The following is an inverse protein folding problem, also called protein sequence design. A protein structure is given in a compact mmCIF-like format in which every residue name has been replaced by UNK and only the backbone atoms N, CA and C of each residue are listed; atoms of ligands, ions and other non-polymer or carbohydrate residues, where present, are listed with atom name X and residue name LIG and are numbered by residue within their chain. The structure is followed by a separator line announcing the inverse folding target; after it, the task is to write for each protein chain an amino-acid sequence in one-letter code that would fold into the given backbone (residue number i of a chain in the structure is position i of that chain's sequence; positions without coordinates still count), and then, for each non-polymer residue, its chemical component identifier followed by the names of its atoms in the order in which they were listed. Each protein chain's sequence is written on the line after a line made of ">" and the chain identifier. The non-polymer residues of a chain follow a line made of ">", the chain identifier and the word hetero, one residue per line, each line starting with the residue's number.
data_IF_323182393684
#
_entry.id   IF_323182393684
#
_cell.length_a   1.000
_cell.length_b   1.000
_cell.length_c   1.000
_cell.angle_alpha   90.00
_cell.angle_beta   90.00
_cell.angle_gamma   90.00
#
_symmetry.space_group_name_H-M   'P 1'
#
loop_
_entity.id
_entity.type
_entity.pdbx_description
1 polymer ?
#
# COMPACT_ATOMS: atom_id res chain seq x y z
N UNK A 1 17.49 26.51 33.87
CA UNK A 1 18.02 25.73 33.27
C UNK A 1 17.05 24.26 32.43
N UNK A 2 16.69 23.34 33.07
CA UNK A 2 16.26 22.18 32.49
C UNK A 2 15.34 22.05 31.04
N UNK A 3 14.65 22.94 31.16
CA UNK A 3 13.84 23.55 29.90
C UNK A 3 14.44 23.79 28.70
N UNK A 4 15.63 24.49 29.03
CA UNK A 4 16.44 24.27 27.84
C UNK A 4 17.56 23.39 27.32
N UNK A 5 17.60 22.56 28.15
CA UNK A 5 18.09 20.87 27.74
C UNK A 5 17.47 20.64 27.05
N UNK A 6 15.76 20.59 27.38
CA UNK A 6 14.89 19.66 26.55
C UNK A 6 14.52 20.67 25.41
N UNK A 7 14.53 21.44 25.11
CA UNK A 7 14.35 22.53 23.60
C UNK A 7 15.71 22.43 22.86
N UNK A 8 17.10 22.34 23.18
CA UNK A 8 18.27 21.90 22.77
C UNK A 8 18.36 20.53 21.90
N UNK A 9 17.75 19.59 23.51
CA UNK A 9 17.47 18.15 22.56
C UNK A 9 16.82 18.04 21.42
N UNK A 10 15.43 18.66 21.15
CA UNK A 10 14.53 18.53 20.37
C UNK A 10 15.02 19.07 19.28
N UNK A 11 15.62 20.27 18.95
CA UNK A 11 16.64 21.02 18.07
C UNK A 11 17.34 20.35 17.33
N UNK A 12 18.10 20.12 17.92
CA UNK A 12 19.13 18.73 17.67
C UNK A 12 18.93 17.52 16.61
N UNK A 13 17.87 16.96 17.33
CA UNK A 13 17.02 15.46 16.76
C UNK A 13 16.39 16.07 15.67
N UNK A 14 15.63 16.98 15.67
CA UNK A 14 14.97 17.69 14.21
C UNK A 14 16.07 17.91 13.16
N UNK A 15 16.81 18.82 13.68
CA UNK A 15 18.04 18.91 12.06
C UNK A 15 18.64 17.82 11.94
N UNK A 16 19.11 16.99 12.39
CA UNK A 16 19.46 15.98 12.55
C UNK A 16 19.01 14.64 11.42
N UNK A 17 17.49 14.78 11.61
CA UNK A 17 16.39 14.14 10.90
C UNK A 17 16.04 14.50 9.53
N UNK A 18 15.94 16.08 9.81
CA UNK A 18 15.65 17.03 8.84
C UNK A 18 16.70 16.56 7.66
N UNK A 19 17.98 16.67 8.07
CA UNK A 19 19.38 16.24 7.11
C UNK A 19 19.03 15.25 6.42
N UNK A 20 18.49 14.13 7.33
CA UNK A 20 18.31 12.52 6.67
C UNK A 20 17.25 12.67 5.79
N UNK A 21 16.60 13.34 5.46
CA UNK A 21 15.38 13.57 4.63
C UNK A 21 14.34 12.81 5.46
N UNK A 22 14.06 12.58 6.73
CA UNK A 22 13.24 12.13 7.56
C UNK A 22 11.91 12.81 7.86
N UNK A 23 11.80 13.68 7.29
CA UNK A 23 10.70 15.07 7.33
C UNK A 23 9.84 14.95 8.34
N UNK A 24 9.27 13.62 8.38
CA UNK A 24 7.73 13.71 9.33
C UNK A 24 8.90 13.82 10.69
N UNK A 25 9.41 12.99 10.72
CA UNK A 25 10.16 12.63 12.23
C UNK A 25 10.73 14.04 13.18
N UNK A 26 11.54 14.90 11.50
CA UNK A 26 11.49 16.48 12.02
C UNK A 26 10.40 17.09 12.43
N UNK A 27 9.24 16.92 11.68
CA UNK A 27 8.14 17.69 12.39
C UNK A 27 7.76 17.87 13.32
N UNK A 28 7.69 16.42 14.14
CA UNK A 28 7.32 15.89 15.50
C UNK A 28 8.35 16.44 16.18
N UNK A 29 9.24 16.43 16.05
CA UNK A 29 10.32 17.53 16.88
C UNK A 29 10.01 19.03 17.03
N UNK A 30 9.78 18.93 15.42
CA UNK A 30 9.98 21.04 16.17
C UNK A 30 8.37 21.29 16.65
N UNK A 31 7.19 20.19 16.60
CA UNK A 31 6.05 20.69 16.94
C UNK A 31 6.20 20.29 18.68
N UNK A 32 6.85 19.02 19.07
CA UNK A 32 7.63 19.21 20.46
C UNK A 32 8.36 20.62 21.34
N UNK A 33 9.30 21.37 20.60
CA UNK A 33 9.81 22.25 20.61
C UNK A 33 8.43 23.57 20.62
N UNK A 34 7.89 23.29 20.12
CA UNK A 34 6.31 24.51 20.11
C UNK A 34 5.64 24.47 21.80
N UNK A 35 5.46 22.95 21.64
CA UNK A 35 4.96 22.59 23.44
C UNK A 35 5.92 23.01 24.62
N UNK A 36 7.39 22.84 24.84
CA UNK A 36 8.24 23.47 25.54
C UNK A 36 8.57 24.95 25.24
N UNK A 37 7.98 25.65 24.20
CA UNK A 37 8.43 26.60 23.76
C UNK A 37 7.18 26.93 22.49
N UNK A 38 6.34 27.60 23.01
CA UNK A 38 5.20 28.42 22.73
C UNK A 38 5.51 29.40 21.85
N UNK A 39 6.62 30.36 21.92
CA UNK A 39 7.57 31.19 21.68
C UNK A 39 8.09 31.27 20.19
N UNK A 40 8.38 30.05 19.94
CA UNK A 40 9.75 29.76 19.40
C UNK A 40 9.17 29.51 17.79
N UNK A 41 9.07 31.08 17.69
CA UNK A 41 8.71 31.18 15.81
C UNK A 41 9.88 30.03 14.95
N UNK A 42 10.53 30.11 14.73
CA UNK A 42 11.36 29.16 14.32
C UNK A 42 11.17 28.09 13.96
N UNK A 43 10.44 27.37 15.32
CA UNK A 43 9.72 25.61 15.36
C UNK A 43 8.82 26.23 14.12
N UNK A 44 7.96 26.81 14.05
CA UNK A 44 6.88 26.85 13.39
C UNK A 44 7.17 27.13 12.23
N UNK A 45 8.09 27.92 11.59
CA UNK A 45 8.47 27.86 9.94
C UNK A 45 9.13 26.57 9.50
N UNK A 46 9.88 25.76 10.25
CA UNK A 46 10.49 24.50 9.83
C UNK A 46 9.01 23.46 9.90
N UNK A 47 8.49 23.70 10.65
CA UNK A 47 7.02 23.09 10.42
C UNK A 47 6.58 23.16 9.04
N UNK A 48 6.19 24.22 9.01
CA UNK A 48 5.28 24.60 7.53
C UNK A 48 6.36 24.34 5.95
N UNK A 49 7.80 24.73 6.58
CA UNK A 49 8.14 24.18 5.52
C UNK A 49 8.82 22.70 5.21
N UNK A 50 8.77 21.74 6.24
CA UNK A 50 8.65 20.59 6.27
C UNK A 50 7.73 20.06 5.35
N UNK A 51 6.04 20.37 6.03
CA UNK A 51 4.94 19.90 4.75
C UNK A 51 5.16 20.71 3.54
N UNK A 52 5.65 21.57 2.96
CA UNK A 52 5.90 21.72 1.59
C UNK A 52 6.53 20.59 0.83
N UNK A 53 8.16 20.58 1.84
CA UNK A 53 8.77 19.10 1.42
C UNK A 53 8.16 17.77 1.17
N UNK A 54 7.04 17.57 1.89
CA UNK A 54 6.34 16.20 1.97
C UNK A 54 5.41 15.98 1.21
N UNK A 55 4.69 17.54 0.33
CA UNK A 55 3.40 18.01 0.04
C UNK A 55 4.83 17.86 -1.79
N UNK A 56 5.36 18.29 -1.67
CA UNK A 56 6.53 18.62 -3.11
C UNK A 56 7.03 16.34 -3.62
N UNK A 57 7.27 16.07 -2.54
CA UNK A 57 7.44 14.68 -2.21
C UNK A 57 6.23 13.60 -2.96
N UNK A 58 5.31 14.04 -2.72
CA UNK A 58 4.21 13.26 -2.55
C UNK A 58 3.21 13.77 -4.19
N UNK A 59 3.65 14.84 -4.19
CA UNK A 59 3.36 15.42 -6.04
C UNK A 59 3.83 14.79 -6.86
N UNK A 60 5.22 14.69 -6.68
CA UNK A 60 6.38 14.27 -7.41
C UNK A 60 6.16 12.78 -7.55
N UNK A 61 5.90 11.87 -6.76
CA UNK A 61 5.56 10.35 -6.85
C UNK A 61 4.25 10.46 -7.16
N UNK A 62 3.60 11.37 -7.46
CA UNK A 62 1.84 11.04 -8.20
C UNK A 62 2.20 11.53 -9.73
N UNK A 63 2.97 12.26 -9.43
CA UNK A 63 3.54 12.56 -11.13
C UNK A 63 4.19 10.82 -12.19
N UNK A 64 5.09 10.46 -11.28
CA UNK A 64 6.29 9.63 -11.84
C UNK A 64 4.60 8.14 -12.04
N UNK A 65 3.60 8.18 -10.65
CA UNK A 65 2.71 7.12 -11.26
C UNK A 65 2.07 7.33 -12.50
N UNK A 66 1.46 8.25 -12.31
CA UNK A 66 0.49 8.54 -13.47
C UNK A 66 1.40 8.43 -15.13
N UNK A 67 2.80 9.03 -15.62
CA UNK A 67 3.81 8.30 -16.10
C UNK A 67 3.77 7.37 -16.39
N UNK A 68 4.20 6.10 -15.48
CA UNK A 68 3.95 4.84 -15.91
C UNK A 68 2.73 3.80 -15.89
N UNK A 69 2.21 4.82 -15.60
CA UNK A 69 0.36 4.08 -15.89
C UNK A 69 0.69 3.88 -17.83
N UNK A 70 0.32 5.72 -17.80
CA UNK A 70 0.50 5.86 -18.93
C UNK A 70 1.20 5.07 -19.76
N UNK A 71 2.61 4.92 -19.69
CA UNK A 71 3.29 3.90 -20.32
C UNK A 71 2.73 2.53 -20.55
N UNK A 72 2.46 2.19 -19.45
CA UNK A 72 1.86 0.51 -19.12
C UNK A 72 0.66 0.76 -20.06
N UNK A 73 0.09 1.52 -20.50
CA UNK A 73 -1.61 1.17 -21.23
C UNK A 73 -0.69 1.60 -22.66
N UNK A 74 0.29 2.18 -23.40
CA UNK A 74 0.38 2.36 -24.76
C UNK A 74 1.27 0.63 -25.03
N UNK A 75 1.96 0.28 -24.16
CA UNK A 75 2.88 -1.03 -24.24
C UNK A 75 2.00 -1.81 -23.96
N UNK A 76 0.53 -1.96 -23.63
CA UNK A 76 -0.40 -3.32 -23.61
C UNK A 76 -1.38 -3.07 -24.86
N UNK A 77 -1.61 -2.02 -25.92
CA UNK A 77 -2.06 -1.86 -26.96
C UNK A 77 -1.16 -2.70 -27.92
N UNK A 78 0.22 -2.35 -27.86
CA UNK A 78 0.99 -2.98 -28.83
C UNK A 78 1.46 -4.34 -28.81
N UNK A 79 0.81 -5.20 -27.69
CA UNK A 79 1.09 -6.74 -27.87
C UNK A 79 0.10 -7.44 -29.30
N UNK A 80 0.96 -7.67 -30.34
CA UNK A 80 0.13 -8.08 -31.58
C UNK A 80 -0.84 -9.45 -31.42
N UNK A 81 -1.70 -9.39 -31.90
CA UNK A 81 -3.01 -10.36 -31.75
C UNK A 81 -2.70 -11.85 -32.40
N UNK A 82 -1.74 -12.53 -32.11
CA UNK A 82 -1.00 -13.64 -32.42
C UNK A 82 -2.86 -14.53 -32.86
N UNK A 83 -3.36 -14.54 -33.67
CA UNK A 83 -4.90 -15.84 -33.90
C UNK A 83 -3.76 -17.25 -34.17
N UNK A 84 -4.26 -17.90 -33.61
CA UNK A 84 -4.59 -19.93 -34.00
C UNK A 84 -6.14 -19.76 -34.57
N UNK A 85 -5.04 -19.86 -36.43
CA UNK A 85 -6.38 -20.48 -36.69
C UNK A 85 -6.54 -21.66 -37.25
N UNK A 86 -7.61 -21.76 -37.33
CA UNK A 86 -7.95 -23.60 -36.89
C UNK A 86 -8.25 -23.88 -38.70
N UNK A 87 -7.98 -25.48 -39.04
CA UNK A 87 -7.88 -26.35 -39.85
C UNK A 87 -7.08 -25.74 -41.17
N UNK A 88 -6.45 -26.78 -41.64
CA UNK A 88 -7.29 -28.27 -42.37
C UNK A 88 -6.16 -29.11 -42.37
N UNK A 89 -6.78 -30.66 -42.41
CA UNK A 89 -5.75 -31.86 -42.90
C UNK A 89 -6.82 -32.73 -43.32
N UNK A 90 -6.23 -33.50 -44.47
CA UNK A 90 -7.60 -33.74 -45.27
C UNK A 90 -7.49 -35.64 -44.81
N UNK A 91 -8.41 -35.94 -44.77
CA UNK A 91 -8.48 -37.89 -44.76
C UNK A 91 -8.18 -38.92 -45.05
N UNK A 92 -7.88 -40.17 -45.36
CA UNK A 92 -7.61 -41.24 -45.80
C UNK A 92 -8.52 -41.98 -44.80
N UNK A 93 -9.32 -43.41 -45.43
CA UNK A 93 -8.98 -44.63 -45.14
C UNK A 93 -8.35 -45.29 -44.89
N UNK A 94 -8.32 -46.62 -44.63
CA UNK A 94 -9.89 -47.78 -44.10
C UNK A 94 -9.34 -48.82 -43.57
N UNK A 95 -10.14 -49.91 -43.29
CA UNK A 95 -11.29 -50.72 -42.93
C UNK A 95 -11.90 -51.17 -41.82
N UNK A 96 -12.97 -51.83 -41.20
CA UNK A 96 -13.46 -51.85 -40.19
C UNK A 96 -13.29 -53.24 -39.02
N UNK A 97 -13.61 -53.61 -38.21
CA UNK A 97 -14.45 -54.97 -37.60
C UNK A 97 -15.00 -54.33 -36.71
N UNK A 98 -16.16 -55.57 -35.69
CA UNK A 98 -17.26 -54.97 -35.10
C UNK A 98 -17.15 -56.85 -34.25
N UNK A 99 -18.16 -57.32 -33.00
CA UNK A 99 -19.02 -56.11 -32.29
C UNK A 99 -18.84 -56.51 -30.87
N UNK A 100 -20.10 -55.75 -30.34
CA UNK A 100 -19.98 -55.98 -28.25
C UNK A 100 -19.40 -55.27 -27.72
N UNK A 101 -20.62 -54.56 -26.41
CA UNK A 101 -21.85 -55.20 -26.24
C UNK A 101 -22.24 -53.88 -25.57
N UNK A 102 -24.02 -53.32 -25.20
CA UNK A 102 -24.12 -52.45 -24.40
C UNK A 102 -25.52 -52.79 -24.73
N UNK A 103 -26.11 -52.71 -23.18
CA UNK A 103 -26.48 -51.47 -22.82
C UNK A 103 -26.26 -51.31 -21.57
N UNK A 104 -27.07 -49.91 -20.69
CA UNK A 104 -27.97 -49.33 -20.66
C UNK A 104 -27.83 -48.20 -19.23
N UNK A 105 -27.90 -46.65 -19.71
CA UNK A 105 -28.78 -45.75 -20.81
C UNK A 105 -28.53 -44.42 -20.57
N UNK A 106 -28.50 -43.36 -21.54
CA UNK A 106 -29.49 -42.54 -21.82
C UNK A 106 -30.43 -42.25 -20.85
N UNK A 107 -31.02 -40.63 -20.57
CA UNK A 107 -31.03 -39.55 -21.22
C UNK A 107 -31.46 -38.56 -20.35
N UNK A 108 -31.45 -37.31 -20.52
CA UNK A 108 -31.16 -36.26 -21.64
C UNK A 108 -31.50 -34.74 -20.55
N UNK A 109 -30.61 -33.89 -21.58
CA UNK A 109 -30.14 -33.43 -22.40
C UNK A 109 -30.34 -32.06 -23.12
N UNK A 110 -29.36 -30.96 -23.40
CA UNK A 110 -29.35 -29.70 -24.08
C UNK A 110 -30.48 -28.57 -23.60
N UNK A 111 -29.62 -27.51 -23.92
CA UNK A 111 -30.01 -26.38 -23.46
C UNK A 111 -31.58 -25.62 -24.75
N UNK A 112 -31.85 -24.09 -24.54
CA UNK A 112 -31.61 -23.17 -25.17
C UNK A 112 -31.78 -22.06 -23.90
N UNK A 113 -31.39 -20.60 -24.51
CA UNK A 113 -32.05 -19.42 -24.20
C UNK A 113 -33.44 -18.93 -24.82
N UNK A 114 -34.09 -18.00 -24.24
CA UNK A 114 -34.75 -17.26 -25.17
C UNK A 114 -35.26 -15.64 -23.76
N UNK A 115 -35.21 -14.75 -24.22
CA UNK A 115 -35.59 -13.27 -23.97
C UNK A 115 -36.66 -12.72 -24.43
N UNK A 116 -36.93 -11.19 -23.62
CA UNK A 116 -37.65 -10.17 -23.71
C UNK A 116 -39.25 -9.86 -22.96
N UNK A 117 -39.60 -8.44 -22.51
CA UNK A 117 -40.58 -7.61 -22.89
C UNK A 117 -41.50 -8.05 -21.22
N UNK A 118 -42.16 -6.79 -20.20
CA UNK A 118 -42.47 -5.57 -20.67
C UNK A 118 -43.26 -4.94 -19.48
N UNK A 119 -42.92 -3.85 -19.66
CA UNK A 119 -43.90 -2.35 -19.23
C UNK A 119 -44.34 -2.66 -18.02
N UNK A 120 -44.65 -1.63 -17.23
CA UNK A 120 -45.90 -0.77 -17.05
C UNK A 120 -45.69 0.17 -16.36
N UNK A 121 -45.65 1.53 -16.06
CA UNK A 121 -46.15 2.61 -15.54
C UNK A 121 -47.49 2.90 -15.50
N UNK A 122 -48.25 3.80 -14.60
CA UNK A 122 -47.87 5.22 -14.37
C UNK A 122 -48.78 5.56 -12.81
N UNK A 123 -49.16 7.18 -12.18
CA UNK A 123 -48.27 8.18 -12.39
C UNK A 123 -48.39 8.98 -10.62
N UNK A 124 -47.67 9.83 -10.47
CA UNK A 124 -48.41 11.18 -10.55
C UNK A 124 -47.58 12.38 -9.68
N UNK A 125 -47.98 13.44 -9.98
CA UNK A 125 -47.66 14.84 -9.94
C UNK A 125 -48.51 15.76 -10.90
N UNK A 126 -48.27 17.21 -9.93
CA UNK A 126 -47.94 17.89 -9.31
C UNK A 126 -48.69 18.62 -7.83
N UNK A 127 -48.17 19.63 -7.01
CA UNK A 127 -48.31 20.69 -6.87
C UNK A 127 -47.34 21.82 -6.94
N UNK A 128 -47.77 22.61 -7.50
CA UNK A 128 -46.67 24.22 -7.03
C UNK A 128 -47.49 25.36 -6.77
N UNK A 129 -47.52 26.34 -5.84
CA UNK A 129 -46.94 28.10 -6.64
C UNK A 129 -46.01 28.06 -5.41
N UNK A 130 -46.20 29.85 -5.29
CA UNK A 130 -44.87 30.62 -5.53
C UNK A 130 -44.81 31.20 -4.26
N UNK A 131 -43.26 32.08 -4.76
CA UNK A 131 -42.66 33.32 -4.63
C UNK A 131 -41.16 33.74 -5.20
N UNK A 132 -41.74 34.52 -6.04
CA UNK A 132 -39.70 35.42 -6.86
C UNK A 132 -39.63 36.52 -6.33
N UNK A 133 -38.74 36.89 -6.59
CA UNK A 133 -37.16 36.80 -7.05
C UNK A 133 -36.25 37.75 -6.43
N UNK A 134 -34.89 37.18 -6.23
CA UNK A 134 -33.71 38.15 -6.57
C UNK A 134 -32.34 37.69 -7.13
N UNK A 135 -31.81 38.14 -8.27
CA UNK A 135 -30.44 37.51 -8.63
C UNK A 135 -29.39 37.59 -7.54
N UNK A 136 -28.31 37.07 -7.74
CA UNK A 136 -26.98 36.65 -8.90
C UNK A 136 -26.70 35.44 -9.15
N UNK A 137 -26.29 35.07 -9.89
CA UNK A 137 -25.43 33.84 -10.60
C UNK A 137 -24.10 34.54 -10.35
N UNK A 138 -23.07 33.63 -10.34
CA UNK A 138 -23.15 32.08 -10.68
C UNK A 138 -21.87 31.25 -9.69
N UNK A 139 -22.44 30.13 -10.10
CA UNK A 139 -21.63 28.80 -10.24
C UNK A 139 -20.23 28.59 -9.48
N UNK A 140 -19.25 27.22 -9.26
CA UNK A 140 -19.61 26.05 -10.05
C UNK A 140 -19.05 25.05 -8.65
N UNK A 141 -19.33 23.38 -8.99
CA UNK A 141 -18.89 22.62 -8.53
C UNK A 141 -18.60 22.53 -6.92
N UNK A 142 -18.20 21.47 -5.96
CA UNK A 142 -18.61 19.96 -6.92
C UNK A 142 -19.16 18.76 -5.74
N UNK A 143 -19.71 18.19 -6.63
CA UNK A 143 -19.95 17.22 -5.75
C UNK A 143 -18.77 15.77 -4.94
N UNK A 144 -18.38 16.09 -3.42
CA UNK A 144 -17.34 15.57 -3.40
C UNK A 144 -17.84 14.08 -2.81
N UNK A 145 -17.38 13.51 -3.69
CA UNK A 145 -17.55 11.93 -3.74
C UNK A 145 -16.64 10.97 -2.72
N UNK A 146 -17.89 10.23 -1.88
CA UNK A 146 -17.02 9.67 -0.51
C UNK A 146 -15.93 8.66 -1.47
N UNK A 147 -14.84 8.29 -1.31
CA UNK A 147 -13.75 7.17 -1.58
C UNK A 147 -12.52 7.83 -1.30
N UNK A 148 -11.80 9.49 -0.80
CA UNK A 148 -10.68 9.50 -0.54
C UNK A 148 -9.75 7.82 0.46
N UNK A 149 -8.96 7.38 -0.11
CA UNK A 149 -8.35 6.47 1.06
C UNK A 149 -7.50 7.01 1.79
N UNK A 150 -7.38 7.47 2.80
CA UNK A 150 -6.03 8.27 4.10
C UNK A 150 -5.29 7.73 3.21
N UNK A 151 -3.81 8.65 2.77
CA UNK A 151 -2.33 8.27 3.27
C UNK A 151 -1.63 7.81 4.71
N UNK A 152 -1.73 6.68 5.01
CA UNK A 152 -1.62 5.92 6.22
C UNK A 152 -0.22 6.37 6.72
N UNK A 153 -0.12 7.52 7.73
CA UNK A 153 0.81 8.82 8.18
C UNK A 153 1.39 7.03 9.08
N UNK A 154 2.93 6.74 9.30
CA UNK A 154 3.72 5.67 9.76
C UNK A 154 4.41 5.87 10.90
N UNK A 155 4.15 6.30 11.93
CA UNK A 155 4.56 6.31 13.21
C UNK A 155 5.63 5.65 13.62
N UNK A 156 6.36 5.96 14.80
CA UNK A 156 7.36 5.39 15.35
C UNK A 156 6.91 4.12 16.16
N UNK A 157 7.44 3.00 16.22
CA UNK A 157 7.28 2.41 17.53
C UNK A 157 6.37 2.37 19.20
N UNK A 158 7.42 3.83 19.42
CA UNK A 158 7.07 4.22 20.93
C UNK A 158 5.92 5.29 20.91
N UNK A 159 5.80 5.26 19.47
CA UNK A 159 3.98 5.91 19.67
C UNK A 159 3.21 5.59 19.30
N UNK A 160 3.33 4.43 19.31
CA UNK A 160 1.98 3.64 18.97
C UNK A 160 1.16 3.36 20.78
N UNK A 161 -0.30 3.20 20.85
CA UNK A 161 -1.17 2.67 22.06
C UNK A 161 -0.57 1.91 22.78
N UNK A 162 0.35 1.93 23.64
CA UNK A 162 0.98 0.91 24.68
C UNK A 162 2.42 0.82 24.27
N UNK A 163 3.28 1.69 23.39
CA UNK A 163 4.56 2.25 23.91
C UNK A 163 5.30 1.50 23.05
N UNK A 164 4.99 -0.36 22.60
CA UNK A 164 5.64 -1.22 22.59
C UNK A 164 4.98 -2.32 21.30
N UNK A 165 6.11 -3.06 20.28
CA UNK A 165 5.50 -3.58 19.33
C UNK A 165 5.12 -4.92 19.92
N UNK A 166 4.16 -6.05 19.45
CA UNK A 166 4.07 -7.00 19.96
C UNK A 166 4.19 -8.19 18.62
N UNK A 167 4.83 -8.80 18.75
CA UNK A 167 5.30 -9.61 17.63
C UNK A 167 4.11 -11.29 18.01
N UNK A 168 3.51 -11.46 17.17
CA UNK A 168 2.14 -12.65 17.16
C UNK A 168 3.23 -13.53 16.60
N UNK A 169 3.83 -13.47 15.66
CA UNK A 169 4.54 -14.57 14.40
C UNK A 169 5.67 -13.99 14.08
N UNK A 170 6.79 -14.98 14.84
CA UNK A 170 8.41 -14.73 14.03
C UNK A 170 8.49 -15.78 13.11
N UNK A 171 9.16 -15.21 12.00
CA UNK A 171 9.56 -16.40 11.11
C UNK A 171 10.89 -16.16 11.15
N UNK A 172 11.67 -17.80 11.18
CA UNK A 172 13.13 -18.15 11.36
C UNK A 172 13.84 -18.25 10.22
N UNK A 173 14.87 -17.50 9.63
CA UNK A 173 15.41 -17.21 8.28
C UNK A 173 15.91 -18.45 8.10
N UNK A 174 15.78 -19.31 7.24
CA UNK A 174 16.28 -20.79 7.03
C UNK A 174 17.10 -20.58 5.58
N UNK A 175 18.82 -20.90 6.08
CA UNK A 175 19.54 -20.93 5.21
C UNK A 175 19.77 -21.99 4.72
N UNK A 176 19.83 -21.99 3.24
CA UNK A 176 20.15 -23.44 2.70
C UNK A 176 21.91 -24.00 2.50
N UNK A 177 21.94 -25.10 3.23
CA UNK A 177 23.30 -26.02 2.83
C UNK A 177 24.28 -25.60 2.35
N UNK A 178 23.73 -25.16 1.20
CA UNK A 178 24.86 -24.89 0.13
C UNK A 178 25.27 -23.19 0.22
N UNK A 179 25.12 -22.48 1.07
CA UNK A 179 25.47 -20.87 1.08
C UNK A 179 26.36 -21.17 2.23
N UNK A 180 27.94 -21.17 1.62
CA UNK A 180 28.87 -21.53 2.49
C UNK A 180 29.38 -19.71 2.86
N UNK A 181 28.30 -19.11 4.28
CA UNK A 181 28.99 -17.85 4.62
C UNK A 181 30.08 -18.40 5.80
N UNK A 182 31.60 -18.04 5.73
CA UNK A 182 32.03 -17.93 6.62
C UNK A 182 31.50 -17.31 7.96
N UNK A 183 31.24 -18.21 9.26
CA UNK A 183 30.62 -17.90 10.22
C UNK A 183 29.59 -16.42 10.38
N UNK A 184 29.40 -15.75 11.38
CA UNK A 184 28.76 -15.22 12.26
C UNK A 184 28.31 -13.76 10.86
N UNK A 185 26.84 -13.88 10.86
CA UNK A 185 26.44 -12.33 9.83
C UNK A 185 25.29 -11.76 10.16
N UNK A 186 24.92 -10.80 10.11
CA UNK A 186 23.83 -9.75 11.02
C UNK A 186 22.74 -8.70 10.25
N UNK A 187 22.20 -8.34 9.98
CA UNK A 187 21.01 -7.63 9.24
C UNK A 187 20.48 -7.12 10.24
N UNK A 188 20.48 -5.64 10.04
CA UNK A 188 19.46 -5.05 10.65
C UNK A 188 18.56 -4.11 9.62
N UNK A 189 17.38 -4.10 9.99
CA UNK A 189 16.05 -3.17 8.78
C UNK A 189 15.26 -2.66 9.71
N UNK A 190 14.64 -1.62 9.21
CA UNK A 190 13.46 -0.77 9.18
C UNK A 190 12.20 -1.63 8.31
N UNK A 191 11.65 -2.49 9.18
CA UNK A 191 10.39 -2.76 8.41
C UNK A 191 9.02 -1.61 8.69
N UNK A 192 8.16 -1.25 7.83
CA UNK A 192 7.12 -0.92 7.82
C UNK A 192 5.67 -1.62 8.14
N UNK A 193 5.11 -1.53 9.31
CA UNK A 193 3.59 -2.71 9.91
C UNK A 193 2.61 -1.96 9.19
N UNK A 194 1.64 -2.96 8.65
CA UNK A 194 0.58 -2.36 8.05
C UNK A 194 -0.75 -2.04 9.24
N UNK A 195 -1.33 -1.84 8.98
CA UNK A 195 -2.56 -1.88 10.27
C UNK A 195 -3.61 -3.33 10.21
N UNK A 196 -3.26 -3.96 9.45
CA UNK A 196 -3.41 -5.16 9.74
C UNK A 196 -2.47 -5.96 10.55
N UNK A 197 -1.28 -5.23 10.84
CA UNK A 197 0.03 -6.08 11.32
C UNK A 197 0.97 -6.84 10.64
N UNK A 198 0.38 -7.16 9.47
CA UNK A 198 1.81 -7.62 8.83
C UNK A 198 2.83 -6.47 7.90
N UNK A 199 4.05 -6.80 7.48
CA UNK A 199 4.94 -6.06 7.38
C UNK A 199 4.83 -5.83 5.88
N UNK A 200 4.89 -4.76 5.53
CA UNK A 200 4.63 -4.07 3.95
C UNK A 200 5.76 -3.72 3.07
N UNK A 201 6.88 -3.41 4.04
CA UNK A 201 7.81 -2.79 4.04
C UNK A 201 9.32 -3.48 4.64
N UNK A 202 10.28 -3.26 4.20
CA UNK A 202 11.88 -3.68 4.43
C UNK A 202 12.82 -2.93 4.02
N UNK A 203 13.38 -2.02 4.82
CA UNK A 203 14.50 -1.15 4.41
C UNK A 203 15.26 -1.90 5.56
N UNK A 204 16.83 -1.56 4.46
CA UNK A 204 18.06 -2.60 5.57
C UNK A 204 19.09 -1.45 5.66
N UNK A 205 18.75 -0.65 6.95
CA UNK A 205 19.73 -0.39 7.38
C UNK A 205 21.03 -0.89 7.83
N UNK A 206 21.78 -2.00 7.76
CA UNK A 206 22.99 -2.77 8.35
C UNK A 206 23.31 -3.90 7.43
N UNK A 207 23.75 -3.65 6.14
CA UNK A 207 23.74 -5.14 5.69
C UNK A 207 24.48 -6.06 5.91
N UNK A 208 24.31 -7.63 5.40
CA UNK A 208 25.10 -8.79 5.80
C UNK A 208 26.28 -8.24 4.53
N UNK A 209 27.68 -8.46 4.72
CA UNK A 209 28.54 -9.15 3.49
C UNK A 209 28.03 -9.49 2.50
N UNK A 210 27.62 -10.89 2.77
CA UNK A 210 26.94 -11.80 1.72
C UNK A 210 25.73 -11.07 1.59
N UNK A 211 25.32 -10.57 0.49
CA UNK A 211 24.06 -10.33 -0.14
C UNK A 211 22.55 -10.68 0.06
N UNK A 212 22.97 -12.24 -0.55
CA UNK A 212 21.54 -13.22 -0.26
C UNK A 212 21.14 -13.26 1.06
N UNK A 213 22.07 -13.01 2.06
CA UNK A 213 21.36 -12.74 3.72
C UNK A 213 20.54 -11.22 3.87
N UNK A 214 21.24 -10.47 3.04
CA UNK A 214 19.64 -9.24 2.79
C UNK A 214 19.11 -9.60 2.14
N UNK A 215 18.90 -10.46 0.97
CA UNK A 215 17.69 -10.82 0.43
C UNK A 215 16.83 -11.93 1.09
N UNK A 216 17.98 -12.95 1.97
CA UNK A 216 16.71 -13.67 2.62
C UNK A 216 16.16 -13.12 4.05
N UNK A 217 16.98 -11.82 4.42
CA UNK A 217 16.20 -10.61 5.95
C UNK A 217 14.67 -10.56 4.95
N UNK A 218 14.61 -9.39 4.35
CA UNK A 218 13.83 -9.27 3.92
C UNK A 218 12.38 -10.11 2.99
N UNK A 219 13.09 -11.25 2.88
CA UNK A 219 12.29 -12.70 2.32
C UNK A 219 11.43 -12.94 3.86
N UNK A 220 12.14 -12.89 4.96
CA UNK A 220 12.32 -13.31 6.31
C UNK A 220 10.92 -12.55 7.02
N UNK A 221 11.59 -11.40 7.32
CA UNK A 221 10.49 -10.14 7.68
C UNK A 221 8.99 -9.53 7.51
N UNK A 222 9.37 -9.48 5.94
CA UNK A 222 7.66 -9.89 5.10
C UNK A 222 7.02 -10.84 5.86
N UNK A 223 7.22 -12.20 6.16
CA UNK A 223 6.20 -13.28 6.79
C UNK A 223 6.56 -13.00 8.47
N UNK A 224 6.89 -11.80 9.16
CA UNK A 224 6.62 -11.85 10.16
C UNK A 224 5.29 -10.90 10.53
N UNK A 225 4.15 -11.18 11.76
CA UNK A 225 3.02 -10.70 11.59
C UNK A 225 3.22 -9.82 13.70
N UNK A 226 2.62 -9.07 13.43
CA UNK A 226 2.85 -8.00 14.52
C UNK A 226 1.35 -8.37 14.91
N UNK A 227 1.08 -7.60 16.21
CA UNK A 227 -0.76 -7.13 16.72
C UNK A 227 -0.75 -5.30 16.35
N UNK A 228 -1.89 -5.52 15.45
CA UNK A 228 -2.51 -4.27 14.88
C UNK A 228 -2.16 -3.16 15.87
N UNK A 229 -1.68 -2.19 15.48
CA UNK A 229 -1.27 -0.86 16.50
C UNK A 229 -2.33 -0.06 16.31
N UNK A 230 -2.72 0.68 17.05
CA UNK A 230 -3.23 2.10 17.19
C UNK A 230 -2.46 3.41 17.90
N UNK A 231 -3.44 4.39 17.04
CA UNK A 231 -2.54 5.64 17.93
C UNK A 231 -3.88 6.79 18.22
N UNK A 232 -3.95 6.95 19.58
CA UNK A 232 -5.25 7.34 19.52
C UNK A 232 -6.46 6.71 19.50
N UNK A 233 -6.46 5.23 19.80
CA UNK A 233 -7.42 4.07 19.07
C UNK A 233 -7.57 4.06 17.51
N UNK A 234 -6.99 4.97 16.82
CA UNK A 234 -7.31 5.10 15.72
C UNK A 234 -6.02 3.62 14.63
N UNK A 235 -6.57 2.86 14.53
CA UNK A 235 -5.35 1.81 13.63
C UNK A 235 -4.38 2.58 12.70
N UNK A 236 -3.51 2.54 12.93
CA UNK A 236 -2.40 3.49 12.22
C UNK A 236 -0.92 1.85 11.93
N UNK A 237 -0.36 2.68 10.87
CA UNK A 237 1.13 2.01 10.71
C UNK A 237 2.54 2.39 11.24
N UNK A 238 2.75 1.71 11.79
CA UNK A 238 4.25 1.99 12.35
C UNK A 238 5.40 1.35 11.91
N UNK A 239 6.55 1.97 12.19
CA UNK A 239 8.47 1.36 12.06
C UNK A 239 9.12 0.98 12.78
N UNK A 240 9.46 -0.47 12.77
CA UNK A 240 9.81 -1.01 13.68
C UNK A 240 11.34 -1.53 13.10
N UNK A 241 12.46 -1.39 14.40
CA UNK A 241 13.99 -2.05 14.17
C UNK A 241 13.78 -3.37 14.13
N UNK A 242 14.32 -3.95 13.46
CA UNK A 242 14.56 -5.74 13.63
C UNK A 242 16.18 -6.20 13.13
N UNK A 243 16.65 -6.78 13.87
CA UNK A 243 17.95 -7.42 13.47
C UNK A 243 17.86 -8.96 13.21
N UNK A 244 18.23 -9.58 12.58
CA UNK A 244 18.71 -10.96 12.14
C UNK A 244 19.70 -11.29 12.63
N UNK A 245 20.27 -12.65 13.08
CA UNK A 245 21.29 -13.03 13.03
C UNK A 245 21.55 -14.02 12.88
N UNK A 246 22.10 -14.25 11.58
CA UNK A 246 22.99 -15.87 11.09
C UNK A 246 24.23 -16.54 11.38
N UNK A 247 23.89 -17.88 12.06
CA UNK A 247 25.33 -18.40 12.49
C UNK A 247 25.87 -19.59 11.60
#
# INVERSE_FOLDING_TARGET
>A
EMLNSIGNFYRTEAERDFNRGRYERAKNYYENIQVVYPGDESAGEQIAKIDDLINEEINRRRQIARQNAASQQVARSEQPATNPVSKTAPQQNLPAEKPAENPASNDTGSQPLASLNNTILPPNTPVSTPVDPVETKPANADSASLNAVPEIISVDESQIDGGKKVLLRKAEPVVPRSWNYGGFSRVRAICTVGTDGQVENVEILTPAKYRRLNDLTTETLLKYQYKPATFNGLPTRFKTVEEIVYK
#
